data_IF_510096523160
#
_entry.id   IF_510096523160
#
_cell.length_a   1.000
_cell.length_b   1.000
_cell.length_c   1.000
_cell.angle_alpha   90.00
_cell.angle_beta   90.00
_cell.angle_gamma   90.00
#
_symmetry.space_group_name_H-M   'P 1'
#
loop_
_entity.id
_entity.type
_entity.pdbx_description
1 polymer ?
#
# COMPACT_ATOMS: atom_id res chain seq x y z
N UNK A 1 -13.91 13.87 -7.10
CA UNK A 1 -13.33 12.37 -6.24
C UNK A 1 -12.39 13.34 -5.58
N UNK A 2 -12.30 13.80 -3.87
CA UNK A 2 -10.85 14.45 -3.32
C UNK A 2 -10.37 13.33 -3.04
N UNK A 3 -9.24 13.60 -3.82
CA UNK A 3 -7.77 12.30 -3.64
C UNK A 3 -7.02 12.41 -2.39
N UNK A 4 -7.52 12.47 -0.99
CA UNK A 4 -6.87 12.43 0.25
C UNK A 4 -5.76 11.28 0.35
N UNK A 5 -4.74 11.37 -0.71
CA UNK A 5 -3.11 10.58 -0.21
C UNK A 5 -2.47 10.20 1.27
N UNK A 6 -2.97 9.55 2.07
CA UNK A 6 -1.95 9.30 2.42
C UNK A 6 -0.66 9.06 2.61
N UNK A 7 0.98 9.24 2.37
CA UNK A 7 1.89 9.10 2.23
C UNK A 7 2.32 9.25 3.18
N UNK A 8 3.30 7.31 3.89
CA UNK A 8 3.53 7.41 5.25
C UNK A 8 4.85 6.74 5.01
N UNK A 9 6.33 6.71 5.41
CA UNK A 9 7.44 6.40 4.90
C UNK A 9 7.40 4.98 6.22
N UNK A 10 7.75 4.14 5.92
CA UNK A 10 8.40 3.04 6.79
C UNK A 10 9.48 2.40 6.33
N UNK A 11 10.63 2.55 6.91
CA UNK A 11 11.96 1.72 6.66
C UNK A 11 11.97 0.85 6.87
N UNK A 12 11.50 0.02 7.75
CA UNK A 12 11.21 -1.46 8.66
C UNK A 12 9.69 -2.08 9.00
N UNK A 13 10.40 -3.40 8.70
CA UNK A 13 8.97 -4.41 8.93
C UNK A 13 8.42 -4.35 10.70
N UNK A 14 8.92 -4.55 11.82
CA UNK A 14 8.90 -4.67 12.57
C UNK A 14 8.27 -2.83 13.31
N UNK A 15 8.74 -1.86 12.66
CA UNK A 15 7.97 -0.81 12.46
C UNK A 15 6.68 -0.80 11.21
N UNK A 16 6.60 -1.22 10.81
CA UNK A 16 5.41 -1.31 9.91
C UNK A 16 4.02 -1.81 10.38
N UNK A 17 4.71 -2.99 11.34
CA UNK A 17 3.80 -3.47 11.90
C UNK A 17 2.93 -2.89 13.10
N UNK A 18 3.23 -2.30 13.92
CA UNK A 18 3.05 -0.94 14.81
C UNK A 18 2.06 0.06 14.21
N UNK A 19 3.08 0.71 13.12
CA UNK A 19 2.24 1.84 12.42
C UNK A 19 1.32 1.65 11.54
N UNK A 20 0.99 0.77 10.41
CA UNK A 20 0.22 0.52 9.71
C UNK A 20 -1.90 -0.11 10.69
N UNK A 21 -1.84 -0.48 11.24
CA UNK A 21 -2.80 -0.82 12.09
C UNK A 21 -3.07 0.60 13.15
N UNK A 22 -2.45 1.16 13.02
CA UNK A 22 -2.64 3.26 14.05
C UNK A 22 -3.39 3.43 12.93
N UNK A 23 -2.62 4.06 11.51
CA UNK A 23 -3.44 4.83 10.55
C UNK A 23 -4.67 3.90 10.07
N UNK A 24 -4.63 2.94 9.90
CA UNK A 24 -6.17 1.93 9.49
C UNK A 24 -7.14 2.40 10.36
N UNK A 25 -6.66 2.68 11.78
CA UNK A 25 -8.26 2.85 12.87
C UNK A 25 -8.21 4.29 12.74
N UNK A 26 -7.60 5.60 11.65
CA UNK A 26 -7.96 6.77 11.43
C UNK A 26 -7.95 7.59 12.49
N UNK A 27 -7.34 7.73 14.10
CA UNK A 27 -7.68 8.54 14.87
C UNK A 27 -6.44 9.48 16.09
N UNK A 28 -5.15 9.31 15.18
CA UNK A 28 -4.19 9.28 15.48
C UNK A 28 -2.97 9.58 14.72
N UNK A 29 -2.24 11.05 14.40
CA UNK A 29 -0.32 10.86 14.19
C UNK A 29 -0.11 9.44 14.96
N UNK A 30 0.33 8.49 14.20
CA UNK A 30 1.21 7.26 14.95
C UNK A 30 2.48 7.37 15.45
N UNK A 31 2.17 7.13 16.94
CA UNK A 31 3.44 8.05 18.03
C UNK A 31 4.62 7.31 17.31
N UNK A 32 4.84 6.98 16.16
CA UNK A 32 6.44 6.73 16.25
C UNK A 32 7.16 7.69 16.04
N UNK A 33 8.35 7.60 16.29
CA UNK A 33 9.18 8.72 16.26
C UNK A 33 9.35 9.53 15.05
N UNK A 34 9.42 10.83 14.82
CA UNK A 34 10.08 12.11 13.74
C UNK A 34 10.04 11.94 12.48
N UNK A 35 9.28 10.82 12.20
CA UNK A 35 9.15 10.54 10.55
C UNK A 35 8.10 11.66 10.01
N UNK A 36 8.73 13.04 9.88
CA UNK A 36 7.61 14.18 8.99
C UNK A 36 7.84 13.83 8.05
N UNK A 37 8.16 12.43 7.25
CA UNK A 37 8.32 12.57 5.66
C UNK A 37 6.81 11.33 5.50
N UNK A 38 6.55 12.45 4.14
CA UNK A 38 4.99 12.48 3.74
C UNK A 38 4.07 12.97 3.79
N UNK A 39 2.68 13.03 3.35
CA UNK A 39 1.64 13.72 3.73
C UNK A 39 1.23 14.38 4.69
N UNK A 40 1.37 13.45 6.05
CA UNK A 40 0.65 13.42 7.50
C UNK A 40 -0.88 13.41 7.49
N UNK A 41 -1.45 13.41 6.61
CA UNK A 41 -2.50 13.26 6.09
C UNK A 41 -3.35 12.03 6.69
N UNK A 42 -3.48 12.03 8.28
CA UNK A 42 -4.25 11.38 9.51
C UNK A 42 -5.46 11.31 9.18
N UNK A 43 -6.12 12.48 8.27
CA UNK A 43 -7.86 12.76 9.03
C UNK A 43 -8.88 11.79 7.91
N UNK A 44 -8.23 10.78 7.46
CA UNK A 44 -9.29 10.02 6.95
C UNK A 44 -8.92 8.79 6.81
N UNK A 45 -9.40 7.76 6.76
CA UNK A 45 -9.65 6.00 7.01
C UNK A 45 -8.85 5.95 5.94
N UNK A 46 -7.27 5.01 5.52
CA UNK A 46 -7.26 4.70 4.28
C UNK A 46 -7.90 3.52 3.67
N UNK A 47 -7.56 3.35 2.41
CA UNK A 47 -8.72 2.37 1.45
C UNK A 47 -7.46 1.25 0.64
N UNK A 48 -6.42 2.28 0.92
CA UNK A 48 -5.66 0.79 0.47
C UNK A 48 -3.93 0.94 0.81
N UNK A 49 -3.01 -0.01 0.96
CA UNK A 49 -1.59 0.10 1.45
C UNK A 49 -1.25 -0.51 0.26
N UNK A 50 -0.05 0.12 -0.27
CA UNK A 50 0.43 0.00 -1.37
C UNK A 50 1.93 0.22 -0.79
N UNK A 51 2.97 -0.89 -1.06
CA UNK A 51 4.36 -1.23 -0.30
C UNK A 51 5.14 -1.47 -1.67
N UNK A 52 6.03 -0.51 -1.52
CA UNK A 52 7.27 -0.36 -2.47
C UNK A 52 8.23 -2.18 -2.60
N UNK A 53 8.65 -1.86 -3.62
CA UNK A 53 9.54 -3.19 -4.15
C UNK A 53 10.89 -3.76 -3.29
N UNK A 54 11.17 -2.99 -1.93
CA UNK A 54 11.58 -3.43 -1.05
C UNK A 54 11.18 -4.42 -0.53
N UNK A 55 9.85 -5.07 -0.54
CA UNK A 55 9.64 -6.36 0.50
C UNK A 55 9.28 -7.24 -0.60
N UNK A 56 9.50 -8.40 0.13
CA UNK A 56 9.28 -9.76 -1.37
C UNK A 56 7.50 -9.90 -0.92
N UNK A 57 6.58 -10.79 -1.68
CA UNK A 57 5.00 -10.96 -1.24
C UNK A 57 5.19 -11.95 -0.27
N UNK A 58 5.61 -12.55 0.32
CA UNK A 58 5.95 -13.27 1.40
C UNK A 58 5.83 -12.28 2.49
N UNK A 59 6.66 -11.44 2.56
CA UNK A 59 6.78 -10.54 3.77
C UNK A 59 5.47 -9.27 4.24
N UNK A 60 5.17 -9.01 2.67
CA UNK A 60 3.87 -8.08 2.72
C UNK A 60 2.65 -9.11 3.09
N UNK A 61 2.49 -10.26 2.46
CA UNK A 61 1.68 -11.55 3.36
C UNK A 61 1.90 -11.41 4.72
N UNK A 62 2.86 -11.91 5.60
CA UNK A 62 2.72 -11.92 6.67
C UNK A 62 2.72 -10.38 7.30
N UNK A 63 2.87 -9.11 7.20
CA UNK A 63 1.93 -8.33 7.47
C UNK A 63 0.76 -7.54 7.55
N UNK A 64 -0.14 -8.48 6.34
CA UNK A 64 -1.37 -7.98 5.92
C UNK A 64 -2.03 -8.75 7.17
N UNK A 65 -1.58 -10.38 7.23
CA UNK A 65 -2.09 -11.22 8.11
C UNK A 65 -2.14 -10.70 9.76
N UNK A 66 -0.94 -10.13 9.99
CA UNK A 66 -1.18 -9.81 11.57
C UNK A 66 -1.65 -8.68 11.46
N UNK A 67 -1.96 -7.30 10.61
CA UNK A 67 -2.64 -6.09 10.79
C UNK A 67 -4.15 -7.06 10.70
N UNK A 68 -4.35 -7.67 10.03
CA UNK A 68 -5.91 -8.55 9.84
C UNK A 68 -6.13 -8.94 11.35
N UNK A 69 -5.29 -9.72 12.02
CA UNK A 69 -5.37 -10.74 12.98
C UNK A 69 -5.69 -9.05 14.06
N UNK A 70 -5.36 -8.27 13.82
CA UNK A 70 -5.84 -6.63 15.10
C UNK A 70 -7.41 -6.67 14.40
N UNK A 71 -8.06 -6.68 13.87
CA UNK A 71 -9.33 -6.54 13.67
C UNK A 71 -8.76 -4.87 12.58
N UNK A 72 -7.78 -4.41 12.50
CA UNK A 72 -7.46 -3.22 11.43
C UNK A 72 -7.69 -3.43 9.86
N UNK A 73 -7.39 -4.69 9.66
CA UNK A 73 -7.30 -4.93 7.91
C UNK A 73 -8.65 -4.88 6.92
N UNK A 74 -9.73 -5.32 7.87
CA UNK A 74 -11.16 -5.79 7.28
C UNK A 74 -11.12 -4.30 6.38
N UNK A 75 -11.62 -4.85 4.71
CA UNK A 75 -12.10 -3.92 4.08
C UNK A 75 -10.72 -2.82 3.60
N UNK A 76 -9.34 -3.32 3.10
CA UNK A 76 -8.50 -2.35 3.14
C UNK A 76 -7.33 -3.48 1.36
N UNK A 77 -7.62 -2.94 0.65
CA UNK A 77 -6.72 -3.43 -0.36
C UNK A 77 -5.28 -3.39 -0.51
N UNK A 78 -4.55 -4.43 -0.31
CA UNK A 78 -3.12 -4.28 -0.37
C UNK A 78 -2.58 -4.32 -1.44
N UNK A 79 -1.64 -4.07 -2.01
CA UNK A 79 -0.66 -3.39 -2.94
C UNK A 79 0.65 -4.11 -3.04
N UNK A 80 1.41 -5.11 -3.28
CA UNK A 80 2.51 -5.25 -3.39
C UNK A 80 3.04 -5.33 -5.01
N UNK A 81 4.50 -5.17 -4.81
CA UNK A 81 4.91 -5.83 -5.78
C UNK A 81 5.03 -7.18 -6.22
N UNK A 82 4.51 -7.39 -7.79
CA UNK A 82 3.89 -8.81 -8.37
C UNK A 82 5.55 -9.30 -8.70
N UNK A 83 5.56 -10.60 -9.44
CA UNK A 83 6.74 -11.13 -9.65
C UNK A 83 7.32 -10.73 -11.23
N UNK A 84 6.14 -10.17 -11.89
CA UNK A 84 6.29 -9.91 -13.25
C UNK A 84 6.70 -7.91 -13.25
N UNK A 85 6.92 -7.58 -12.22
CA UNK A 85 6.74 -6.24 -11.86
C UNK A 85 8.20 -5.33 -12.47
N UNK A 86 8.97 -6.55 -11.83
CA UNK A 86 10.66 -5.96 -12.69
C UNK A 86 10.88 -5.95 -14.31
N UNK A 87 10.27 -6.61 -14.83
CA UNK A 87 10.21 -7.01 -16.61
C UNK A 87 9.39 -5.48 -16.96
N UNK A 88 8.56 -4.90 -16.23
CA UNK A 88 7.96 -3.80 -16.52
C UNK A 88 8.43 -2.63 -16.29
N UNK A 89 8.98 -2.95 -14.97
CA UNK A 89 9.23 -1.51 -14.53
C UNK A 89 11.12 -0.61 -14.55
N UNK A 90 11.74 -1.97 -15.21
CA UNK A 90 12.96 -1.87 -15.74
C UNK A 90 14.23 -1.45 -14.66
N UNK A 91 14.97 -1.42 -14.71
CA UNK A 91 16.66 -1.22 -13.85
C UNK A 91 16.34 0.21 -12.97
N UNK A 92 16.39 0.15 -12.04
CA UNK A 92 16.22 1.37 -11.09
C UNK A 92 17.05 2.62 -11.30
N UNK A 93 16.04 3.78 -11.42
CA UNK A 93 16.84 5.04 -12.30
C UNK A 93 15.54 6.23 -12.39
N UNK A 94 15.78 7.22 -12.76
CA UNK A 94 14.85 8.53 -12.61
C UNK A 94 13.74 7.97 -13.81
N UNK A 95 13.15 6.95 -14.70
CA UNK A 95 12.09 6.80 -15.14
C UNK A 95 11.58 5.29 -14.57
N UNK A 96 11.96 4.46 -13.70
CA UNK A 96 11.70 3.79 -12.84
C UNK A 96 10.29 4.39 -11.81
N UNK A 97 10.54 5.79 -11.10
CA UNK A 97 10.05 5.88 -10.25
C UNK A 97 8.37 6.48 -10.56
N UNK A 98 8.63 6.57 -12.15
CA UNK A 98 7.82 7.35 -12.84
C UNK A 98 6.77 5.86 -13.15
N UNK A 99 7.43 5.02 -13.71
CA UNK A 99 7.05 4.27 -14.12
C UNK A 99 6.02 2.95 -13.17
N UNK A 100 6.70 2.98 -12.03
CA UNK A 100 5.80 2.56 -10.34
C UNK A 100 5.05 3.56 -10.16
N UNK A 101 5.06 4.61 -10.11
CA UNK A 101 3.53 5.54 -10.19
C UNK A 101 2.79 5.35 -11.05
N UNK A 102 3.09 4.66 -12.33
CA UNK A 102 1.58 4.85 -13.58
C UNK A 102 1.34 3.39 -13.15
N UNK A 103 1.96 2.67 -12.99
CA UNK A 103 1.33 1.16 -12.03
C UNK A 103 0.76 1.10 -11.44
N UNK A 104 1.10 1.59 -9.84
CA UNK A 104 0.29 1.47 -8.99
C UNK A 104 -0.95 2.42 -9.27
N UNK A 105 -1.34 3.51 -10.11
CA UNK A 105 -2.31 4.38 -10.31
C UNK A 105 -3.45 3.21 -11.44
N UNK A 106 -2.88 2.33 -12.34
CA UNK A 106 -3.54 1.66 -13.14
C UNK A 106 -4.27 0.57 -12.34
N UNK A 107 -3.41 0.09 -11.22
CA UNK A 107 -3.83 -0.70 -10.46
C UNK A 107 -5.18 -0.32 -9.56
N UNK A 108 -4.98 0.83 -8.71
CA UNK A 108 -6.26 1.84 -8.27
C UNK A 108 -7.27 2.26 -8.92
N UNK A 109 -6.87 2.52 -10.30
CA UNK A 109 -7.95 2.56 -10.78
C UNK A 109 -9.21 1.70 -11.26
N UNK A 110 -8.73 0.36 -11.86
CA UNK A 110 -9.20 -0.92 -11.63
C UNK A 110 -9.89 -1.26 -10.66
N UNK A 111 -9.72 -1.12 -9.56
CA UNK A 111 -10.15 -1.29 -8.71
C UNK A 111 -11.17 -0.53 -8.06
N UNK A 112 -11.47 0.64 -8.53
CA UNK A 112 -12.21 1.59 -8.10
C UNK A 112 -13.33 1.32 -8.86
N UNK A 113 -12.91 1.07 -10.22
CA UNK A 113 -13.62 0.54 -11.43
C UNK A 113 -14.90 -0.76 -11.12
N UNK A 114 -14.14 -1.90 -10.40
CA UNK A 114 -14.78 -2.79 -9.89
C UNK A 114 -15.58 -2.78 -9.21
N UNK A 115 -15.32 -1.39 -8.16
CA UNK A 115 -16.04 -0.96 -6.50
C UNK A 115 -15.27 -2.10 -5.60
N UNK A 116 -14.29 -2.79 -5.92
CA UNK A 116 -13.21 -3.69 -4.71
C UNK A 116 -12.81 -2.97 -4.32
N UNK A 117 -11.95 -1.49 -4.99
CA UNK A 117 -11.26 -0.72 -3.50
C UNK A 117 -11.69 -0.71 -2.08
N UNK A 118 -10.93 -1.08 -1.22
CA UNK A 118 -11.67 -1.45 0.39
C UNK A 118 -12.13 -2.24 0.49
N UNK A 119 -12.19 -3.11 -0.44
CA UNK A 119 -12.57 -4.39 -0.09
C UNK A 119 -11.29 -5.61 -0.12
N UNK A 120 -11.51 -6.87 0.57
CA UNK A 120 -10.10 -7.76 1.34
C UNK A 120 -9.86 -8.17 0.10
N UNK A 121 -9.25 -7.97 -1.62
CA UNK A 121 -9.09 -8.75 -2.37
C UNK A 121 -7.85 -8.23 -2.66
N UNK A 122 -6.95 -9.08 -3.24
CA UNK A 122 -5.83 -9.41 -3.64
C UNK A 122 -4.41 -8.84 -3.36
N UNK A 123 -2.99 -9.55 -2.70
CA UNK A 123 -1.97 -9.57 -3.45
C UNK A 123 -1.60 -9.97 -4.63
N UNK A 124 -1.43 -9.02 -4.87
CA UNK A 124 -1.08 -9.84 -6.76
C UNK A 124 -1.14 -8.08 -7.79
N UNK A 125 -0.17 -7.72 -8.44
CA UNK A 125 -0.39 -7.26 -9.66
C UNK A 125 -1.80 -7.59 -10.75
N UNK A 126 -2.10 -6.62 -11.70
CA UNK A 126 -3.23 -6.72 -12.48
C UNK A 126 -2.78 -8.31 -13.49
N UNK A 127 -3.98 -9.05 -13.09
CA UNK A 127 -4.22 -10.33 -14.42
C UNK A 127 -4.45 -9.75 -15.26
N UNK A 128 -3.42 -9.86 -16.31
CA UNK A 128 -3.34 -9.74 -18.33
C UNK A 128 -4.95 -10.57 -18.05
N UNK A 129 -5.66 -9.50 -18.56
CA UNK A 129 -6.59 -9.93 -20.19
C UNK A 129 -6.30 -9.89 -21.10
N UNK A 130 -6.56 -11.21 -21.26
CA UNK A 130 -6.21 -11.89 -22.73
C UNK A 130 -8.15 -12.67 -23.35
#
# INVERSE_FOLDING_TARGET
MKVCNLIHFIQSIPHAKTVIPQILTGHEKPETGSDEVGSLNFSSKPQAVVLGGAFDLKTVEDLRAHVNKEGMGNGISWLARGPDADARLGPAGPVYAIKAAECVKGVLTRLNEQETLGKDKSIGTAASDD
#
